data_IF_817927106181
#
_entry.id   IF_817927106181
#
_cell.length_a   1.000
_cell.length_b   1.000
_cell.length_c   1.000
_cell.angle_alpha   90.00
_cell.angle_beta   90.00
_cell.angle_gamma   90.00
#
_symmetry.space_group_name_H-M   'P 1'
#
loop_
_entity.id
_entity.type
_entity.pdbx_description
1 polymer ?
#
# COMPACT_ATOMS: atom_id res chain seq x y z
N UNK A 1 24.67 36.37 -26.52
CA UNK A 1 25.74 35.37 -26.08
C UNK A 1 24.78 34.90 -24.30
N UNK A 2 24.06 34.50 -24.47
CA UNK A 2 23.30 34.19 -22.93
C UNK A 2 24.22 32.95 -22.78
N UNK A 3 25.03 33.57 -21.65
CA UNK A 3 25.63 32.12 -20.48
C UNK A 3 24.66 30.91 -20.04
N UNK A 4 24.40 29.55 -20.92
CA UNK A 4 23.70 29.04 -20.20
C UNK A 4 24.63 28.56 -19.01
N UNK A 5 23.67 28.87 -17.59
CA UNK A 5 24.01 28.59 -16.17
C UNK A 5 23.45 27.19 -16.01
N UNK A 6 24.23 26.51 -16.47
CA UNK A 6 23.79 24.97 -16.08
C UNK A 6 24.28 24.59 -14.65
N UNK A 7 23.75 25.15 -13.48
CA UNK A 7 24.44 25.05 -12.10
C UNK A 7 24.81 23.53 -11.86
N UNK A 8 26.09 23.22 -12.12
CA UNK A 8 26.66 21.66 -11.87
C UNK A 8 26.43 21.41 -11.03
N UNK A 9 25.74 21.53 -9.68
CA UNK A 9 25.29 20.74 -8.29
C UNK A 9 24.82 19.44 -8.60
N UNK A 10 26.12 18.28 -8.52
CA UNK A 10 25.63 16.81 -8.62
C UNK A 10 24.36 16.41 -7.91
N UNK A 11 23.20 15.65 -8.71
CA UNK A 11 21.95 15.57 -7.63
C UNK A 11 22.26 15.11 -6.44
N UNK A 12 21.97 16.13 -5.36
CA UNK A 12 22.49 15.06 -4.32
C UNK A 12 21.61 13.51 -4.15
N UNK A 13 21.98 12.62 -3.47
CA UNK A 13 21.54 11.42 -3.33
C UNK A 13 19.86 10.92 -2.53
N UNK A 14 18.56 10.95 -3.07
CA UNK A 14 17.62 10.86 -2.07
C UNK A 14 17.37 9.33 -1.21
N UNK A 15 16.75 10.05 -0.32
CA UNK A 15 16.88 8.84 0.88
C UNK A 15 15.54 8.36 0.70
N UNK A 16 14.93 7.11 0.29
CA UNK A 16 13.96 6.50 0.78
C UNK A 16 13.42 5.54 1.83
N UNK A 17 12.45 5.46 2.76
CA UNK A 17 12.29 4.57 3.60
C UNK A 17 10.63 3.89 3.27
N UNK A 18 10.95 2.81 2.95
CA UNK A 18 9.83 1.64 2.28
C UNK A 18 9.50 0.73 3.55
N UNK A 19 7.95 0.90 4.10
CA UNK A 19 7.37 -0.21 5.15
C UNK A 19 6.69 -1.38 3.93
N UNK A 20 6.81 -2.24 4.78
CA UNK A 20 6.00 -3.85 3.96
C UNK A 20 7.22 -4.60 2.82
N UNK A 21 8.40 -4.59 3.08
CA UNK A 21 9.54 -4.58 1.76
C UNK A 21 9.83 -5.76 1.70
N UNK A 22 9.23 -7.14 2.64
CA UNK A 22 9.58 -8.80 2.87
C UNK A 22 8.82 -8.98 0.99
N UNK A 23 7.86 -8.83 0.51
CA UNK A 23 7.25 -9.39 -1.01
C UNK A 23 6.86 -8.13 -1.62
N UNK A 24 6.31 -8.24 -2.79
CA UNK A 24 4.98 -7.95 -3.29
C UNK A 24 5.52 -6.44 -3.80
N UNK A 25 4.63 -5.29 -3.90
CA UNK A 25 4.46 -4.32 -3.79
C UNK A 25 5.81 -3.77 -3.48
N UNK A 26 6.06 -3.66 -2.05
CA UNK A 26 7.27 -2.84 -1.31
C UNK A 26 8.32 -3.46 -2.16
N UNK A 27 8.29 -4.93 -2.10
CA UNK A 27 9.87 -5.61 -1.95
C UNK A 27 10.39 -4.94 -3.92
N UNK A 28 9.76 -5.42 -4.75
CA UNK A 28 10.01 -4.46 -6.27
C UNK A 28 9.97 -2.88 -5.98
N UNK A 29 9.27 -2.47 -5.28
CA UNK A 29 9.31 -1.00 -4.94
C UNK A 29 11.05 -0.85 -4.70
N UNK A 30 11.41 -1.42 -3.77
CA UNK A 30 12.44 -0.96 -3.05
C UNK A 30 13.56 -1.53 -3.15
N UNK A 31 13.64 -2.28 -5.00
CA UNK A 31 14.77 -3.02 -5.64
C UNK A 31 14.61 -1.92 -6.83
N UNK A 32 13.38 -0.86 -7.32
CA UNK A 32 13.43 -0.53 -8.50
C UNK A 32 13.87 1.16 -7.89
N UNK A 33 13.75 1.41 -6.80
CA UNK A 33 14.31 3.13 -6.39
C UNK A 33 15.67 2.85 -6.28
N UNK A 34 16.36 1.62 -5.11
CA UNK A 34 17.75 1.80 -5.55
C UNK A 34 18.10 1.45 -6.96
N UNK A 35 17.78 0.69 -7.65
CA UNK A 35 18.25 0.75 -9.06
C UNK A 35 18.14 2.26 -9.84
N UNK A 36 17.45 3.12 -9.51
CA UNK A 36 17.43 4.50 -9.87
C UNK A 36 18.28 5.42 -8.96
N UNK A 37 19.50 4.50 -8.03
CA UNK A 37 20.14 5.53 -7.85
C UNK A 37 19.62 6.29 -6.18
N UNK A 38 18.65 6.21 -5.64
CA UNK A 38 17.54 6.58 -4.69
C UNK A 38 18.22 5.23 -3.46
N UNK A 39 19.12 6.22 -2.56
CA UNK A 39 19.73 5.23 -1.29
C UNK A 39 18.13 4.77 -0.38
N UNK A 40 18.07 3.54 -0.72
CA UNK A 40 16.66 2.85 -0.39
C UNK A 40 16.85 2.08 1.28
N UNK A 41 16.01 2.42 2.23
CA UNK A 41 16.06 1.67 3.52
C UNK A 41 14.43 0.75 3.41
N UNK A 42 14.77 -0.57 2.79
CA UNK A 42 13.47 -1.73 3.03
C UNK A 42 13.45 -2.31 3.91
N UNK A 43 12.19 -2.08 4.44
CA UNK A 43 11.84 -2.57 5.95
C UNK A 43 10.35 -3.78 5.82
N UNK A 44 11.33 -4.50 6.99
CA UNK A 44 10.07 -5.42 7.19
C UNK A 44 10.09 -5.80 8.56
N UNK A 45 9.31 -6.54 9.42
CA UNK A 45 8.95 -7.08 10.30
C UNK A 45 9.93 -7.85 10.81
N UNK A 46 9.83 -9.16 10.09
CA UNK A 46 11.19 -9.93 10.33
C UNK A 46 12.06 -10.47 9.57
N UNK A 47 13.00 -9.86 9.56
CA UNK A 47 14.27 -9.97 8.76
C UNK A 47 14.76 -11.28 8.21
N UNK A 48 14.40 -12.45 8.83
CA UNK A 48 14.45 -13.77 8.18
C UNK A 48 13.40 -14.02 6.48
N UNK A 49 12.94 -12.75 6.38
CA UNK A 49 12.54 -12.82 5.12
C UNK A 49 13.52 -11.88 4.26
N UNK A 50 14.73 -11.54 4.60
CA UNK A 50 15.04 -10.30 3.75
C UNK A 50 16.29 -10.69 2.68
N UNK A 51 16.40 -12.58 2.95
CA UNK A 51 17.89 -13.06 2.12
C UNK A 51 18.18 -12.58 0.57
N UNK A 52 16.26 -12.64 0.01
CA UNK A 52 16.34 -12.40 -1.37
C UNK A 52 16.29 -11.26 -1.62
N UNK A 53 16.20 -10.10 -0.76
CA UNK A 53 16.16 -8.60 -1.33
C UNK A 53 17.55 -8.30 -0.82
N UNK A 54 18.32 -8.75 0.15
CA UNK A 54 19.70 -8.80 0.03
C UNK A 54 20.44 -9.27 -0.84
N UNK A 55 20.39 -10.46 -1.45
CA UNK A 55 21.21 -10.97 -2.65
C UNK A 55 20.90 -10.49 -3.76
N UNK A 56 19.86 -9.58 -4.35
CA UNK A 56 19.87 -9.15 -5.35
C UNK A 56 20.14 -7.93 -5.00
N UNK A 57 20.05 -6.74 -3.80
CA UNK A 57 20.85 -5.87 -3.55
C UNK A 57 22.41 -5.98 -3.98
N UNK A 58 22.97 -6.90 -3.30
CA UNK A 58 24.68 -7.37 -3.91
C UNK A 58 24.78 -7.59 -4.99
N UNK A 59 24.37 -8.70 -5.59
CA UNK A 59 24.90 -8.88 -7.01
C UNK A 59 24.26 -7.59 -8.00
N UNK A 60 23.69 -6.75 -8.11
CA UNK A 60 23.53 -5.32 -8.78
C UNK A 60 24.10 -4.35 -8.37
N UNK A 61 24.66 -4.50 -6.94
CA UNK A 61 25.70 -3.55 -6.28
C UNK A 61 24.57 -2.19 -6.17
N UNK A 62 23.21 -2.29 -5.23
CA UNK A 62 22.34 -1.35 -5.03
C UNK A 62 22.22 -0.82 -3.89
N UNK A 63 22.16 0.31 -3.96
CA UNK A 63 22.50 1.42 -2.41
C UNK A 63 20.51 1.34 -1.52
N UNK A 64 20.96 -0.28 -1.40
CA UNK A 64 19.90 -0.56 -0.60
C UNK A 64 20.16 -1.26 0.92
N UNK A 65 19.78 -1.10 2.07
CA UNK A 65 20.02 -1.92 3.38
C UNK A 65 17.97 -2.05 3.98
N UNK A 66 17.94 -3.19 4.38
CA UNK A 66 17.11 -3.33 5.08
C UNK A 66 17.13 -3.37 6.84
N UNK A 67 16.23 -3.11 6.96
CA UNK A 67 15.75 -2.55 8.74
C UNK A 67 14.40 -2.73 8.94
N UNK A 68 14.76 -3.84 10.82
CA UNK A 68 13.59 -3.96 11.21
C UNK A 68 12.71 -2.63 11.08
N UNK A 69 11.15 -2.68 11.05
CA UNK A 69 10.17 -1.87 11.49
C UNK A 69 9.10 -2.65 11.05
N UNK A 70 7.96 -2.44 12.49
CA UNK A 70 6.51 -2.87 12.48
C UNK A 70 5.52 -1.34 12.60
N UNK A 71 5.10 -1.44 12.07
CA UNK A 71 4.19 0.21 12.34
C UNK A 71 3.59 0.04 13.00
N UNK A 72 3.30 -0.87 13.58
CA UNK A 72 2.33 -1.36 14.78
C UNK A 72 2.86 -1.39 16.28
N UNK A 73 4.34 -0.90 16.15
CA UNK A 73 5.16 -0.78 16.68
C UNK A 73 5.85 0.57 17.02
N UNK A 74 5.43 1.52 18.29
CA UNK A 74 6.16 2.60 17.51
C UNK A 74 7.77 2.80 18.73
N UNK A 75 8.25 1.90 18.94
CA UNK A 75 9.86 1.47 19.54
C UNK A 75 10.51 1.49 18.39
N UNK A 76 9.79 0.50 17.74
CA UNK A 76 10.38 0.09 16.41
C UNK A 76 10.36 0.98 15.21
N UNK A 77 9.51 1.92 15.21
CA UNK A 77 9.12 2.70 13.90
C UNK A 77 10.57 3.63 14.53
N UNK A 78 10.37 4.23 15.88
CA UNK A 78 11.54 5.63 16.21
C UNK A 78 12.53 4.79 15.82
N UNK A 79 13.14 3.72 16.30
CA UNK A 79 14.51 3.39 16.04
C UNK A 79 14.64 3.13 14.57
N UNK A 80 14.02 2.82 13.68
CA UNK A 80 14.36 2.46 12.26
C UNK A 80 14.51 4.17 11.96
N UNK A 81 14.08 5.23 12.37
CA UNK A 81 13.65 6.62 11.96
C UNK A 81 15.33 6.97 12.22
N UNK A 82 15.59 6.87 13.81
CA UNK A 82 16.80 7.19 14.20
C UNK A 82 18.53 6.70 13.54
N UNK A 83 18.11 5.38 12.88
CA UNK A 83 18.77 4.52 12.30
C UNK A 83 18.53 5.63 10.90
N UNK A 84 18.25 6.07 10.20
CA UNK A 84 17.96 6.26 8.96
C UNK A 84 18.65 7.92 8.93
N UNK A 85 18.16 8.62 10.12
CA UNK A 85 18.68 9.68 10.50
C UNK A 85 20.58 10.10 10.76
N UNK A 86 20.92 9.07 11.85
CA UNK A 86 22.02 8.82 12.16
C UNK A 86 22.95 8.75 10.78
N UNK A 87 22.40 7.37 9.73
CA UNK A 87 23.41 7.66 8.97
C UNK A 87 23.23 8.41 8.23
N UNK A 88 22.00 9.34 7.54
CA UNK A 88 21.86 9.67 6.16
C UNK A 88 22.12 11.62 6.38
N UNK A 89 21.30 11.45 7.69
CA UNK A 89 20.57 13.17 8.40
C UNK A 89 19.39 13.74 7.51
N UNK A 90 18.38 12.70 6.66
CA UNK A 90 17.85 13.11 5.84
C UNK A 90 16.24 11.74 5.99
N UNK A 91 15.06 12.00 5.24
CA UNK A 91 14.43 11.12 4.64
C UNK A 91 13.47 11.96 3.38
N UNK A 92 13.73 11.87 2.32
CA UNK A 92 13.30 12.48 0.73
C UNK A 92 12.13 11.73 0.32
N UNK A 93 12.07 10.61 1.09
CA UNK A 93 10.68 9.85 0.43
C UNK A 93 10.01 8.67 1.21
N UNK A 94 8.89 8.89 2.01
CA UNK A 94 8.47 7.74 2.34
C UNK A 94 7.35 6.99 2.16
N UNK A 95 7.37 5.69 1.70
CA UNK A 95 6.53 4.68 0.96
C UNK A 95 5.78 4.19 2.28
N UNK A 96 4.61 4.32 2.55
CA UNK A 96 3.74 3.33 3.46
C UNK A 96 2.82 2.42 2.56
N UNK A 97 3.77 1.19 2.55
CA UNK A 97 2.87 0.31 1.90
C UNK A 97 2.47 -1.17 2.40
N UNK A 98 3.20 -0.96 3.68
CA UNK A 98 2.81 -2.30 5.09
C UNK A 98 0.76 -1.71 4.92
N UNK A 99 0.38 -3.45 4.86
CA UNK A 99 -0.67 -3.30 5.12
C UNK A 99 -1.44 -5.12 4.92
N UNK A 100 -2.56 -4.98 5.20
CA UNK A 100 -3.16 -6.18 4.58
C UNK A 100 -5.01 -6.31 4.59
N UNK A 101 -5.27 -7.27 4.07
CA UNK A 101 -6.75 -7.47 4.00
C UNK A 101 -7.45 -8.27 5.16
N UNK A 102 -8.99 -7.74 5.95
CA UNK A 102 -9.20 -8.60 6.39
C UNK A 102 -10.75 -9.25 5.71
N UNK A 103 -11.48 -10.47 5.78
CA UNK A 103 -12.34 -10.73 5.06
C UNK A 103 -13.38 -11.33 5.62
N UNK A 104 -14.50 -10.87 5.65
CA UNK A 104 -15.51 -12.14 6.46
C UNK A 104 -17.04 -10.92 6.30
N UNK A 105 -18.36 -11.52 6.62
CA UNK A 105 -19.68 -10.36 6.86
C UNK A 105 -19.15 -9.66 8.51
N UNK A 106 -19.17 -8.25 8.33
CA UNK A 106 -18.95 -7.47 9.43
C UNK A 106 -19.61 -8.23 10.55
N UNK A 107 -20.33 -8.83 10.83
CA UNK A 107 -20.82 -9.72 11.89
C UNK A 107 -20.11 -10.48 12.61
N UNK A 108 -19.21 -11.06 12.00
CA UNK A 108 -18.67 -12.37 11.79
C UNK A 108 -16.97 -12.18 11.92
N UNK A 109 -17.00 -10.93 12.02
CA UNK A 109 -15.52 -10.21 12.66
C UNK A 109 -15.44 -9.31 13.91
N UNK A 110 -14.50 -9.69 14.61
CA UNK A 110 -14.56 -9.08 15.78
C UNK A 110 -13.84 -7.76 15.86
N UNK A 111 -14.50 -7.36 16.89
CA UNK A 111 -13.58 -5.71 17.36
C UNK A 111 -12.49 -5.20 17.10
N UNK A 112 -11.60 -6.94 17.86
CA UNK A 112 -10.09 -6.79 17.78
C UNK A 112 -9.63 -6.96 16.50
N UNK A 113 -10.13 -7.87 15.98
CA UNK A 113 -9.42 -7.87 14.15
C UNK A 113 -9.72 -6.90 13.56
N UNK A 114 -11.02 -5.95 13.51
CA UNK A 114 -10.82 -4.74 12.77
C UNK A 114 -9.97 -3.86 13.27
N UNK A 115 -9.39 -3.52 14.67
CA UNK A 115 -8.88 -2.75 15.48
C UNK A 115 -7.35 -2.81 15.08
N UNK A 116 -7.06 -4.43 14.89
CA UNK A 116 -5.67 -4.78 14.42
C UNK A 116 -5.29 -4.28 12.95
N UNK A 117 -6.49 -4.43 12.39
CA UNK A 117 -6.37 -4.25 10.86
C UNK A 117 -5.98 -2.64 10.76
N UNK A 118 -6.71 -1.75 11.18
CA UNK A 118 -6.37 -0.11 11.68
C UNK A 118 -5.21 0.18 12.00
N UNK A 119 -4.91 -0.38 12.95
CA UNK A 119 -3.88 -0.25 13.85
C UNK A 119 -2.74 0.02 12.37
N UNK A 120 -2.66 -1.54 11.51
CA UNK A 120 -1.77 -1.74 10.48
C UNK A 120 -1.72 -0.37 9.63
N UNK A 121 -3.32 -0.48 8.71
CA UNK A 121 -3.32 -0.04 7.44
C UNK A 121 -3.38 1.65 7.58
N UNK A 122 -4.03 2.06 8.94
CA UNK A 122 -4.58 3.47 9.61
C UNK A 122 -3.29 3.83 10.47
N UNK A 123 -3.63 3.79 11.57
CA UNK A 123 -2.67 4.13 12.61
C UNK A 123 -1.36 4.71 12.33
N UNK A 124 -1.07 3.25 11.93
CA UNK A 124 0.25 3.28 11.75
C UNK A 124 1.45 4.01 10.71
N UNK A 125 0.46 4.27 9.43
CA UNK A 125 0.84 5.47 8.79
C UNK A 125 0.91 6.40 9.61
N UNK A 126 -0.20 6.58 10.75
CA UNK A 126 -0.23 8.19 10.87
C UNK A 126 1.35 8.33 11.76
N UNK A 127 1.33 7.29 12.19
CA UNK A 127 2.04 7.23 13.40
C UNK A 127 3.54 7.63 12.68
N UNK A 128 4.26 7.02 11.41
CA UNK A 128 5.26 7.42 10.86
C UNK A 128 5.13 8.79 10.07
N UNK A 129 3.92 9.09 9.69
CA UNK A 129 4.09 10.69 8.70
C UNK A 129 4.40 11.58 10.24
N UNK A 130 3.97 11.26 11.42
CA UNK A 130 3.71 12.67 12.35
C UNK A 130 5.36 12.40 12.70
N UNK A 131 6.05 11.45 12.72
CA UNK A 131 7.77 11.20 13.12
C UNK A 131 8.30 11.84 11.82
N UNK A 132 7.78 11.58 10.35
CA UNK A 132 9.11 11.61 9.86
C UNK A 132 8.66 13.71 9.09
N UNK A 133 7.42 13.98 8.72
CA UNK A 133 6.80 15.35 8.64
C UNK A 133 7.78 16.43 9.18
N UNK A 134 8.34 16.37 10.37
CA UNK A 134 8.93 17.39 11.36
C UNK A 134 10.09 17.88 10.21
N UNK A 135 10.86 16.45 9.66
CA UNK A 135 12.36 16.33 9.54
C UNK A 135 11.92 16.54 7.64
N UNK A 136 10.44 16.35 7.32
CA UNK A 136 10.71 16.83 5.72
C UNK A 136 10.39 18.59 5.50
N UNK A 137 9.23 18.86 6.38
CA UNK A 137 9.02 19.92 6.82
C UNK A 137 10.50 21.03 6.93
N UNK A 138 11.42 20.43 7.59
CA UNK A 138 12.69 21.04 7.66
C UNK A 138 13.70 21.29 6.46
N UNK A 139 13.46 20.15 6.01
CA UNK A 139 14.31 20.26 4.59
C UNK A 139 13.51 21.07 3.81
N UNK A 140 12.20 21.57 3.48
CA UNK A 140 11.42 22.11 2.68
C UNK A 140 11.17 21.21 1.34
N UNK A 141 11.10 19.72 1.43
CA UNK A 141 11.31 18.52 0.33
C UNK A 141 11.01 17.67 1.44
N UNK A 142 9.68 16.87 0.67
CA UNK A 142 9.82 15.61 0.77
C UNK A 142 8.32 15.06 0.04
N UNK A 143 8.15 13.50 0.03
CA UNK A 143 7.39 12.62 -0.93
C UNK A 143 6.94 11.94 0.07
N UNK A 144 5.51 12.02 0.36
CA UNK A 144 4.79 10.64 1.14
C UNK A 144 3.87 10.07 0.46
N UNK A 145 4.58 8.94 0.09
CA UNK A 145 3.34 7.95 -0.78
C UNK A 145 2.89 7.05 0.39
N UNK A 146 1.21 7.02 0.18
CA UNK A 146 0.35 5.67 0.55
C UNK A 146 -0.20 4.98 -0.38
N UNK A 147 0.53 3.74 -0.21
CA UNK A 147 -0.07 2.67 -1.00
C UNK A 147 -1.76 2.41 -0.54
N UNK A 148 -2.15 3.16 -0.98
CA UNK A 148 -4.13 2.77 -0.61
C UNK A 148 -4.58 1.59 -1.65
N UNK A 149 -5.49 1.62 -2.49
CA UNK A 149 -6.17 0.55 -3.21
C UNK A 149 -7.96 1.35 -3.60
N UNK A 150 -8.30 0.55 -5.04
CA UNK A 150 -9.54 0.64 -5.07
C UNK A 150 -10.22 0.95 -4.36
N UNK A 151 -10.00 -0.08 -3.46
CA UNK A 151 -11.24 -0.21 -2.06
C UNK A 151 -10.80 1.23 -1.27
N UNK A 152 -10.02 1.86 -1.47
CA UNK A 152 -10.37 3.34 -0.52
C UNK A 152 -11.33 4.07 -1.57
N UNK A 153 -11.72 3.72 -2.53
CA UNK A 153 -12.85 4.76 -3.55
C UNK A 153 -14.04 3.82 -3.91
N UNK A 154 -14.41 2.64 -3.53
CA UNK A 154 -15.27 1.52 -3.92
C UNK A 154 -14.87 1.23 -2.43
N UNK A 155 -17.03 0.79 -2.14
CA UNK A 155 -17.87 -0.31 -1.67
C UNK A 155 -16.99 -1.78 -1.97
N UNK A 156 -16.35 -2.68 -0.85
CA UNK A 156 -16.76 -4.33 -1.81
C UNK A 156 -17.71 -5.42 -0.52
N UNK A 157 -18.39 -6.14 -0.87
CA UNK A 157 -18.71 -7.20 -0.38
C UNK A 157 -17.70 -7.51 0.65
N UNK A 158 -17.45 -8.38 1.86
CA UNK A 158 -17.11 -8.97 2.69
C UNK A 158 -15.76 -8.60 3.05
N UNK A 159 -15.85 -7.01 2.75
CA UNK A 159 -14.01 -6.17 3.10
C UNK A 159 -14.64 -5.13 3.68
N UNK A 160 -15.43 -5.03 5.04
CA UNK A 160 -16.12 -3.59 5.27
C UNK A 160 -15.00 -2.97 5.97
N UNK A 161 -14.06 -4.07 6.91
CA UNK A 161 -13.36 -2.99 7.75
C UNK A 161 -11.96 -2.66 6.69
N UNK A 162 -11.59 -3.44 5.64
CA UNK A 162 -10.66 -3.24 4.48
C UNK A 162 -10.71 -1.75 4.00
N UNK A 163 -12.06 -1.68 3.48
CA UNK A 163 -12.69 -0.60 2.94
C UNK A 163 -12.65 0.37 3.36
N UNK A 164 -13.03 0.08 5.05
CA UNK A 164 -13.28 1.55 5.48
C UNK A 164 -11.46 2.19 6.40
N UNK A 165 -10.77 1.06 6.62
CA UNK A 165 -9.48 1.78 6.50
C UNK A 165 -8.75 2.18 5.38
N UNK A 166 -9.08 1.99 4.07
CA UNK A 166 -8.68 2.48 3.04
C UNK A 166 -9.23 3.95 2.69
N UNK A 167 -10.54 4.05 2.93
CA UNK A 167 -11.49 5.22 2.89
C UNK A 167 -10.63 5.98 4.10
N UNK A 168 -10.47 5.75 5.28
CA UNK A 168 -9.86 6.94 6.10
C UNK A 168 -8.53 7.19 5.42
N UNK A 169 -8.02 6.56 5.03
CA UNK A 169 -6.29 6.81 4.52
C UNK A 169 -6.30 7.77 3.07
N UNK A 170 -7.64 7.80 2.50
CA UNK A 170 -7.52 8.27 0.82
C UNK A 170 -7.87 9.90 2.11
N UNK A 171 -8.99 9.73 2.84
CA UNK A 171 -9.33 11.13 3.42
C UNK A 171 -8.60 12.01 4.55
N UNK A 172 -7.32 11.15 4.90
CA UNK A 172 -6.42 11.78 5.54
C UNK A 172 -5.20 12.26 4.67
N UNK A 173 -4.97 11.41 3.80
CA UNK A 173 -4.26 11.69 2.85
C UNK A 173 -4.16 13.10 1.57
N UNK A 174 -5.56 13.48 1.51
CA UNK A 174 -6.27 14.63 0.91
C UNK A 174 -6.14 16.23 1.91
N UNK A 175 -6.87 15.81 3.52
CA UNK A 175 -6.35 16.89 4.25
C UNK A 175 -5.34 17.23 4.23
N UNK A 176 -4.01 16.04 4.37
CA UNK A 176 -2.58 16.47 4.81
C UNK A 176 -2.12 16.92 3.60
N UNK A 177 -2.60 16.67 2.58
CA UNK A 177 -1.85 17.43 1.44
C UNK A 177 -2.12 19.37 1.52
N UNK A 178 -3.44 19.67 1.99
CA UNK A 178 -3.30 20.94 2.10
C UNK A 178 -2.14 21.15 3.03
N UNK A 179 -1.90 20.85 3.97
CA UNK A 179 -1.69 21.21 5.41
C UNK A 179 -0.12 21.45 5.19
N UNK A 180 0.42 20.71 3.85
CA UNK A 180 1.99 20.36 3.79
C UNK A 180 2.66 21.32 2.64
N UNK A 181 1.70 21.35 1.46
CA UNK A 181 2.15 21.81 0.45
C UNK A 181 2.97 23.18 0.52
N UNK A 182 2.95 23.66 1.58
CA UNK A 182 3.70 25.37 1.58
C UNK A 182 4.98 24.88 1.74
N UNK A 183 5.47 23.69 2.96
CA UNK A 183 6.75 22.85 3.07
C UNK A 183 7.21 22.61 1.87
N UNK A 184 7.10 22.35 0.44
CA UNK A 184 7.15 21.57 -0.90
C UNK A 184 7.23 20.58 -0.38
N UNK A 185 6.50 19.44 0.42
CA UNK A 185 6.03 18.37 0.55
C UNK A 185 4.95 17.89 -0.02
N UNK A 186 4.90 16.83 -0.73
CA UNK A 186 3.71 15.85 -1.88
C UNK A 186 3.05 14.99 -1.08
N UNK A 187 2.29 14.90 -0.84
CA UNK A 187 1.35 13.71 -0.42
C UNK A 187 0.81 13.07 -1.49
N UNK A 188 1.12 11.79 -1.73
CA UNK A 188 0.85 10.64 -3.27
C UNK A 188 -0.51 9.76 -3.00
N UNK A 189 -1.36 9.60 -3.37
CA UNK A 189 -2.15 8.45 -3.61
C UNK A 189 -1.68 7.11 -4.16
N UNK A 190 -1.29 5.73 -3.83
CA UNK A 190 -1.29 4.93 -5.42
C UNK A 190 -2.16 3.88 -5.11
N UNK A 191 -3.61 3.59 -5.82
CA UNK A 191 -4.45 3.25 -5.70
C UNK A 191 -4.70 1.94 -6.90
N UNK A 192 -3.88 0.76 -5.96
CA UNK A 192 -4.14 -0.32 -7.17
C UNK A 192 -5.18 -0.89 -7.22
N UNK A 193 -6.00 -1.61 -7.80
CA UNK A 193 -6.88 -2.85 -8.42
C UNK A 193 -6.03 -4.10 -7.90
N UNK A 194 -6.36 -4.79 -8.31
CA UNK A 194 -6.05 -6.67 -7.60
C UNK A 194 -4.46 -7.15 -8.55
N UNK A 195 -3.59 -6.94 -7.58
CA UNK A 195 -2.43 -7.48 -8.28
C UNK A 195 -1.69 -8.37 -7.54
N UNK A 196 -1.09 -8.90 -8.33
CA UNK A 196 -0.33 -10.38 -8.57
C UNK A 196 0.80 -10.44 -7.16
N UNK A 197 0.14 -10.52 -6.08
CA UNK A 197 1.52 -10.79 -4.51
C UNK A 197 1.20 -11.53 -3.97
N UNK A 198 2.25 -11.85 -3.00
CA UNK A 198 1.67 -12.54 -1.77
C UNK A 198 0.66 -12.19 -0.30
N UNK A 199 -0.16 -10.89 -1.31
CA UNK A 199 -1.16 -10.24 -0.21
C UNK A 199 -1.86 -11.08 0.04
N UNK A 200 -2.73 -12.36 -0.99
CA UNK A 200 -4.07 -13.17 -0.27
C UNK A 200 -3.14 -14.30 0.39
N UNK A 201 -1.87 -14.68 0.48
CA UNK A 201 -1.51 -15.38 1.59
C UNK A 201 -1.52 -14.82 2.81
N UNK A 202 -1.38 -13.90 3.12
CA UNK A 202 -1.14 -12.17 4.24
C UNK A 202 -3.07 -12.15 4.32
N UNK A 203 -3.85 -12.67 3.57
CA UNK A 203 -5.64 -12.24 3.56
C UNK A 203 -5.64 -13.12 4.93
N UNK A 204 -6.02 -12.01 5.70
CA UNK A 204 -6.49 -12.87 7.01
C UNK A 204 -8.35 -12.55 6.90
N UNK A 205 -8.78 -13.91 7.13
CA UNK A 205 -10.15 -14.27 7.32
C UNK A 205 -10.66 -14.27 8.74
N UNK A 206 -11.77 -13.47 8.93
CA UNK A 206 -12.41 -13.34 10.13
C UNK A 206 -12.63 -14.56 11.04
N UNK A 207 -11.94 -14.84 12.30
CA UNK A 207 -12.05 -15.87 13.18
C UNK A 207 -13.75 -16.69 13.11
N UNK A 208 -14.81 -15.92 12.82
CA UNK A 208 -15.95 -16.86 12.51
C UNK A 208 -16.18 -17.50 11.40
N UNK A 209 -15.65 -17.14 10.61
CA UNK A 209 -15.83 -17.73 9.09
C UNK A 209 -15.11 -18.94 9.29
N UNK A 210 -15.71 -20.06 9.05
CA UNK A 210 -15.66 -21.45 9.30
C UNK A 210 -14.82 -21.51 7.55
N UNK A 211 -13.84 -21.71 7.76
CA UNK A 211 -12.94 -22.16 6.17
C UNK A 211 -12.57 -23.76 6.80
N UNK A 212 -12.31 -24.17 5.94
CA UNK A 212 -11.58 -25.92 5.86
C UNK A 212 -9.98 -26.09 5.91
N UNK A 213 -9.52 -26.94 6.17
CA UNK A 213 -8.44 -26.80 6.52
C UNK A 213 -7.44 -26.45 4.79
N UNK A 214 -8.27 -26.79 4.02
CA UNK A 214 -7.67 -26.20 2.30
C UNK A 214 -8.25 -24.94 1.90
N UNK A 215 -8.79 -24.11 2.99
CA UNK A 215 -8.94 -22.25 2.99
C UNK A 215 -10.32 -22.47 2.07
N UNK A 216 -10.97 -23.75 1.90
CA UNK A 216 -12.31 -23.46 1.10
C UNK A 216 -13.50 -23.23 2.65
N UNK A 217 -14.43 -22.49 2.13
CA UNK A 217 -15.50 -22.16 3.35
C UNK A 217 -16.02 -23.30 3.97
N UNK A 218 -16.23 -23.72 4.82
CA UNK A 218 -16.88 -25.07 5.40
C UNK A 218 -18.61 -24.95 5.27
N UNK A 219 -18.88 -25.29 4.16
CA UNK A 219 -20.24 -25.22 3.56
C UNK A 219 -21.08 -26.34 4.74
N UNK A 220 -21.04 -27.35 4.95
CA UNK A 220 -20.98 -28.09 5.70
C UNK A 220 -22.14 -27.95 7.27
N UNK A 221 -22.12 -26.54 7.22
CA UNK A 221 -23.17 -25.82 8.18
C UNK A 221 -23.89 -24.86 7.21
N UNK A 222 -25.05 -25.63 6.61
CA UNK A 222 -26.29 -24.64 5.49
C UNK A 222 -26.72 -23.83 6.46
N UNK A 223 -26.33 -23.51 7.64
CA UNK A 223 -27.20 -22.85 8.39
C UNK A 223 -26.40 -21.10 8.72
N UNK A 224 -25.49 -21.31 8.07
CA UNK A 224 -24.58 -19.87 8.08
C UNK A 224 -24.53 -18.99 7.33
N UNK A 225 -25.45 -17.72 7.73
CA UNK A 225 -25.82 -16.46 7.70
C UNK A 225 -24.92 -15.84 5.64
N UNK A 226 -24.02 -15.74 6.23
CA UNK A 226 -22.79 -15.40 4.88
C UNK A 226 -22.23 -17.02 4.20
N UNK A 227 -22.51 -18.32 4.34
CA UNK A 227 -21.27 -18.75 4.01
C UNK A 227 -21.77 -19.15 1.72
N UNK A 228 -22.54 -18.75 1.61
CA UNK A 228 -23.43 -18.57 -0.18
C UNK A 228 -21.40 -17.41 -0.75
N UNK A 229 -22.41 -16.33 0.43
CA UNK A 229 -21.88 -14.75 -0.67
C UNK A 229 -20.26 -15.39 -0.56
N UNK A 230 -20.06 -15.67 0.97
CA UNK A 230 -18.85 -16.19 0.92
C UNK A 230 -17.82 -16.60 0.05
N UNK A 231 -18.64 -18.03 -0.46
CA UNK A 231 -17.72 -18.73 -1.41
C UNK A 231 -18.16 -18.52 -2.72
N UNK A 232 -19.27 -17.61 -3.10
CA UNK A 232 -19.18 -16.81 -4.61
C UNK A 232 -18.17 -15.61 -4.60
N UNK A 233 -17.48 -14.92 -3.53
CA UNK A 233 -16.28 -14.06 -3.62
C UNK A 233 -14.93 -15.02 -3.78
N UNK A 234 -14.66 -15.89 -2.86
CA UNK A 234 -14.00 -16.72 -3.02
C UNK A 234 -13.51 -16.96 -3.95
N UNK A 235 -14.62 -17.63 -5.44
CA UNK A 235 -14.41 -18.38 -6.42
C UNK A 235 -14.48 -17.56 -7.52
N UNK A 236 -14.93 -16.14 -7.49
CA UNK A 236 -14.88 -14.97 -8.28
C UNK A 236 -13.10 -14.38 -8.08
N UNK A 237 -13.05 -14.16 -7.24
CA UNK A 237 -11.59 -13.84 -6.61
C UNK A 237 -10.47 -14.41 -7.71
N UNK A 238 -10.36 -15.26 -7.33
CA UNK A 238 -8.96 -16.65 -8.02
C UNK A 238 -8.88 -16.57 -9.54
N UNK A 239 -9.72 -16.07 -10.81
CA UNK A 239 -9.34 -15.84 -11.87
C UNK A 239 -8.88 -14.21 -11.88
N UNK A 240 -9.95 -13.71 -11.11
CA UNK A 240 -9.34 -12.11 -11.55
C UNK A 240 -7.75 -11.80 -10.38
N UNK A 241 -7.52 -13.01 -9.62
CA UNK A 241 -6.00 -12.46 -9.36
C UNK A 241 -5.10 -13.14 -10.28
N UNK A 242 -5.58 -14.27 -11.30
CA UNK A 242 -4.42 -14.68 -12.05
C UNK A 242 -4.37 -13.78 -13.28
N UNK A 243 -5.44 -13.00 -13.21
CA UNK A 243 -5.50 -11.81 -14.18
C UNK A 243 -4.67 -10.35 -13.90
N UNK A 244 -5.00 -10.11 -12.29
CA UNK A 244 -4.50 -8.73 -11.54
C UNK A 244 -3.02 -8.22 -12.54
N UNK A 245 -2.69 -7.23 -12.81
CA UNK A 245 -1.63 -6.63 -12.50
C UNK A 245 -0.34 -7.25 -11.38
N UNK A 246 0.99 -6.64 -12.16
CA UNK A 246 1.94 -6.98 -11.24
C UNK A 246 2.69 -6.10 -10.29
N UNK A 247 3.42 -6.41 -9.14
CA UNK A 247 3.50 -5.59 -8.20
C UNK A 247 4.51 -4.52 -8.85
N UNK A 248 5.34 -4.59 -9.77
CA UNK A 248 6.29 -4.11 -10.86
C UNK A 248 5.79 -3.22 -11.01
N UNK A 249 4.59 -3.01 -11.66
CA UNK A 249 3.59 -2.22 -12.64
C UNK A 249 3.21 -1.31 -11.24
N UNK A 250 2.75 -1.06 -10.47
CA UNK A 250 2.71 -0.53 -8.90
C UNK A 250 3.96 -0.04 -8.77
N UNK A 251 5.48 -0.58 -8.48
CA UNK A 251 6.36 -0.25 -8.36
C UNK A 251 6.76 1.15 -9.42
N UNK A 252 6.91 0.73 -10.61
CA UNK A 252 6.92 1.69 -12.09
C UNK A 252 6.23 3.02 -11.46
N UNK A 253 4.76 3.01 -11.11
CA UNK A 253 4.02 4.25 -11.23
C UNK A 253 4.17 5.03 -10.01
N UNK A 254 4.98 4.12 -8.65
CA UNK A 254 5.40 5.11 -7.39
C UNK A 254 6.95 5.71 -7.40
N UNK A 255 7.72 4.99 -8.65
CA UNK A 255 8.98 5.74 -9.25
C UNK A 255 8.73 6.90 -10.38
N UNK A 256 7.42 6.75 -11.11
CA UNK A 256 7.11 7.97 -11.71
C UNK A 256 6.61 8.88 -10.59
N UNK A 257 5.90 8.54 -9.96
CA UNK A 257 5.29 9.57 -8.70
C UNK A 257 6.75 10.20 -7.90
N UNK A 258 7.81 9.51 -7.74
CA UNK A 258 8.97 9.80 -7.29
C UNK A 258 9.86 10.63 -7.65
N UNK A 259 9.61 10.49 -9.32
CA UNK A 259 10.98 11.39 -9.64
C UNK A 259 10.33 12.40 -10.76
N UNK A 260 9.15 12.74 -10.78
CA UNK A 260 8.19 13.31 -11.41
C UNK A 260 8.14 15.05 -10.38
N UNK A 261 8.75 16.46 -11.21
CA UNK A 261 8.83 17.60 -10.98
C UNK A 261 7.27 18.06 -9.69
N UNK A 262 6.37 17.53 -10.94
CA UNK A 262 5.27 17.88 -10.46
C UNK A 262 3.99 16.75 -10.40
N UNK A 263 4.16 15.70 -9.18
CA UNK A 263 3.41 14.42 -8.97
C UNK A 263 1.70 14.50 -9.06
N UNK A 264 1.20 13.58 -9.73
CA UNK A 264 -0.40 13.69 -9.42
C UNK A 264 -0.30 13.34 -8.06
N UNK A 265 -1.83 14.04 -7.30
CA UNK A 265 -2.07 13.83 -6.00
C UNK A 265 -2.44 11.94 -5.95
N UNK A 266 -3.53 11.77 -6.94
CA UNK A 266 -3.69 9.96 -7.26
C UNK A 266 -3.18 9.54 -8.63
N UNK A 267 -2.77 8.19 -8.63
CA UNK A 267 -2.06 6.90 -9.67
C UNK A 267 -3.19 6.11 -9.33
N UNK A 268 -3.73 5.79 -10.25
CA UNK A 268 -4.68 4.59 -9.79
C UNK A 268 -3.95 3.53 -10.95
N UNK A 269 -3.76 2.34 -10.37
CA UNK A 269 -3.20 1.20 -11.08
C UNK A 269 -3.84 0.28 -11.52
N UNK A 270 -3.70 -0.61 -12.97
CA UNK A 270 -3.99 -1.77 -13.07
C UNK A 270 -5.24 -1.22 -14.19
N UNK A 271 -5.64 -2.04 -15.26
CA UNK A 271 -6.85 -1.77 -15.92
C UNK A 271 -8.18 -2.08 -15.24
N UNK A 272 -8.49 -3.25 -14.48
CA UNK A 272 -9.56 -3.55 -13.28
C UNK A 272 -10.22 -2.29 -12.69
N UNK A 273 -9.13 -1.63 -12.03
CA UNK A 273 -9.20 -0.17 -10.86
C UNK A 273 -9.23 0.94 -12.00
N UNK A 274 -9.05 1.15 -13.12
CA UNK A 274 -9.37 2.30 -14.26
C UNK A 274 -10.79 2.12 -14.51
N UNK A 275 -11.10 0.67 -14.95
CA UNK A 275 -12.54 0.96 -15.61
C UNK A 275 -13.87 0.83 -14.76
N UNK A 276 -13.22 0.31 -13.14
CA UNK A 276 -14.38 0.20 -12.18
C UNK A 276 -14.19 1.96 -12.02
N UNK A 277 -13.45 2.40 -11.92
CA UNK A 277 -13.60 3.67 -11.48
C UNK A 277 -14.15 4.77 -12.38
N UNK A 278 -14.15 4.59 -13.64
CA UNK A 278 -14.70 5.25 -14.76
C UNK A 278 -16.21 4.94 -14.78
N UNK A 279 -16.26 4.01 -14.59
CA UNK A 279 -18.00 3.13 -14.17
C UNK A 279 -18.13 4.12 -13.37
N UNK A 280 -17.64 4.24 -11.80
CA UNK A 280 -17.95 4.75 -10.55
C UNK A 280 -18.31 5.92 -10.74
N UNK A 281 -18.05 6.58 -11.82
CA UNK A 281 -18.17 8.02 -12.31
C UNK A 281 -18.95 8.43 -12.80
N UNK A 282 -19.79 8.02 -14.26
CA UNK A 282 -20.45 7.68 -14.82
C UNK A 282 -21.69 6.95 -14.61
N UNK A 283 -22.11 6.33 -13.03
CA UNK A 283 -23.26 5.82 -13.13
C UNK A 283 -23.86 6.45 -11.62
N UNK A 284 -25.17 5.93 -11.36
CA UNK A 284 -26.00 6.43 -9.88
C UNK A 284 -25.45 5.03 -8.91
N UNK A 285 -25.30 5.53 -7.35
CA UNK A 285 -25.17 4.44 -6.53
C UNK A 285 -25.56 2.91 -6.63
N UNK A 286 -27.40 2.75 -7.03
CA UNK A 286 -27.84 1.89 -7.14
C UNK A 286 -27.09 1.04 -8.78
N UNK A 287 -27.04 1.70 -9.69
CA UNK A 287 -26.54 1.07 -10.60
C UNK A 287 -25.47 0.54 -10.65
N UNK A 288 -24.25 1.52 -9.92
CA UNK A 288 -22.94 1.04 -9.36
C UNK A 288 -23.08 -0.67 -8.35
N UNK A 289 -24.09 0.01 -7.65
CA UNK A 289 -23.83 -1.35 -6.76
C UNK A 289 -23.93 -2.60 -7.01
N UNK A 290 -25.30 -2.62 -8.25
CA UNK A 290 -25.57 -3.68 -9.07
C UNK A 290 -24.13 -4.55 -9.72
N UNK A 291 -23.50 -3.73 -10.77
CA UNK A 291 -22.03 -3.76 -10.82
C UNK A 291 -21.10 -4.45 -10.08
N UNK A 292 -21.00 -3.84 -8.98
CA UNK A 292 -19.74 -4.10 -7.93
C UNK A 292 -20.69 -5.80 -7.72
N UNK A 293 -21.34 -6.27 -7.32
CA UNK A 293 -22.56 -7.53 -6.85
C UNK A 293 -21.85 -8.29 -7.89
N UNK A 294 -22.53 -8.00 -9.03
CA UNK A 294 -22.21 -8.95 -10.17
C UNK A 294 -20.79 -9.35 -10.73
N UNK A 295 -20.06 -8.18 -10.91
CA UNK A 295 -18.26 -7.85 -10.66
C UNK A 295 -18.00 -8.88 -9.84
N UNK A 296 -18.33 -9.12 -8.51
CA UNK A 296 -17.46 -9.88 -7.70
C UNK A 296 -17.98 -11.21 -6.86
N UNK A 297 -19.40 -11.51 -7.52
CA UNK A 297 -19.76 -12.77 -6.74
C UNK A 297 -20.27 -13.53 -8.08
N UNK A 298 -20.18 -12.53 -9.33
CA UNK A 298 -20.25 -13.52 -10.19
C UNK A 298 -18.65 -14.04 -11.15
N UNK A 299 -18.29 -15.21 -11.12
CA UNK A 299 -17.05 -16.06 -12.18
C UNK A 299 -17.37 -15.50 -13.08
N UNK A 300 -16.86 -14.37 -13.92
CA UNK A 300 -17.31 -15.09 -15.36
C UNK A 300 -15.84 -15.33 -15.86
#
# INVERSE_FOLDING_TARGET
MEKDNSDGRAKRQQIALITGSSSGIGFETSLLLARNGIYTYATMRNLSKSQEILDIAKKECLPLKVLTLDVTDEKSTQKAIDMVMHEQNRIDILVNNAGYSLVGALEQISMDEIKEEFETNFFGIIKLIQKVLPLMRKQRSGRIINVSSLAGRIGLPLASAYVSSKFALEGLSESLKYEVQDFGIYVILIEPGVIKTNFIKNLKIGKQVITSENGDVNTSSADLPYAEITQKRISAFKPRFEKGSSPKEVADTILEAVTSDNPKFRYIVGQDASKLMDIRKNTSDEEFGKIVMNSVLEAQ
#
